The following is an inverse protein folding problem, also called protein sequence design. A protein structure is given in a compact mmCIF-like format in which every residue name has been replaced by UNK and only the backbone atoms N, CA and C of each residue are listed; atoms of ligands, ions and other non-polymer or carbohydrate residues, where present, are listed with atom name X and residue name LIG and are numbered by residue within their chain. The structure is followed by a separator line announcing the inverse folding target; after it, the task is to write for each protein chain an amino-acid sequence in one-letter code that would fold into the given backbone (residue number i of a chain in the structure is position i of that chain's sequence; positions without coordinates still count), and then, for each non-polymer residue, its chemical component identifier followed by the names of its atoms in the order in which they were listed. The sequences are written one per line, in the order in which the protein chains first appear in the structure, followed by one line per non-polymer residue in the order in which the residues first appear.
data_IF_998099336534
#
_entry.id   IF_998099336534
#
_cell.length_a   1.000
_cell.length_b   1.000
_cell.length_c   1.000
_cell.angle_alpha   90.00
_cell.angle_beta   90.00
_cell.angle_gamma   90.00
#
_symmetry.space_group_name_H-M   'P 1'
#
loop_
_entity.id
_entity.type
_entity.pdbx_description
1 polymer ?
#
# COMPACT_ATOMS: atom_id res chain seq x y z
N UNK A 1 8.77 13.02 -15.05
CA UNK A 1 8.65 11.52 -14.80
C UNK A 1 7.65 11.17 -14.00
N UNK A 2 6.54 11.87 -13.46
CA UNK A 2 5.62 11.79 -13.18
C UNK A 2 4.18 11.51 -14.22
N UNK A 3 4.60 12.02 -15.25
CA UNK A 3 3.89 11.42 -16.03
C UNK A 3 3.24 10.33 -16.36
N UNK A 4 4.95 9.44 -16.57
CA UNK A 4 4.60 8.13 -16.90
C UNK A 4 3.84 7.03 -16.13
N UNK A 5 3.35 7.51 -14.65
CA UNK A 5 2.37 6.96 -13.93
C UNK A 5 1.02 7.33 -14.69
N UNK A 6 0.46 8.32 -15.13
CA UNK A 6 -0.80 8.50 -15.77
C UNK A 6 -0.81 7.48 -17.28
N UNK A 7 0.24 7.92 -17.66
CA UNK A 7 0.06 6.78 -19.08
C UNK A 7 0.03 5.91 -19.46
N UNK A 8 -0.16 5.06 -17.90
CA UNK A 8 -0.55 3.71 -17.89
C UNK A 8 -1.76 3.71 -17.69
N UNK A 9 -2.94 4.92 -17.61
CA UNK A 9 -4.57 4.51 -17.91
C UNK A 9 -5.29 4.53 -16.98
N UNK A 10 -4.87 4.04 -16.26
CA UNK A 10 -5.38 3.32 -14.81
C UNK A 10 -6.05 4.31 -13.72
N UNK A 11 -4.37 5.57 -13.67
CA UNK A 11 -5.06 6.79 -12.64
C UNK A 11 -5.23 7.53 -13.23
N UNK A 12 -5.94 8.82 -12.32
CA UNK A 12 -6.11 9.95 -12.68
C UNK A 12 -5.49 10.70 -11.12
N UNK A 13 -5.09 12.19 -10.99
CA UNK A 13 -4.45 12.75 -10.40
C UNK A 13 -5.74 13.24 -9.36
N UNK A 14 -6.26 12.76 -7.94
CA UNK A 14 -6.61 13.18 -6.77
C UNK A 14 -6.77 14.74 -6.48
N UNK A 15 -5.50 14.47 -5.65
CA UNK A 15 -4.96 15.40 -4.75
C UNK A 15 -3.47 16.13 -5.26
N UNK A 16 -3.23 17.54 -5.54
CA UNK A 16 -2.06 17.56 -6.49
C UNK A 16 -0.84 17.77 -4.93
N UNK A 17 0.19 17.71 -5.42
CA UNK A 17 1.07 18.24 -3.85
C UNK A 17 0.82 18.26 -2.61
N UNK A 18 1.02 16.59 -2.59
CA UNK A 18 0.08 16.01 -0.83
C UNK A 18 1.24 16.56 0.07
N UNK A 19 2.95 16.48 -0.29
CA UNK A 19 3.42 16.93 0.59
C UNK A 19 3.93 18.42 1.07
N UNK A 20 3.12 19.26 0.14
CA UNK A 20 2.96 20.62 0.42
C UNK A 20 1.39 20.57 1.43
N UNK A 21 1.18 19.96 2.01
CA UNK A 21 -0.19 20.14 2.88
C UNK A 21 0.05 19.83 4.37
N UNK A 22 -0.35 20.42 5.00
CA UNK A 22 -0.15 19.64 6.58
C UNK A 22 -0.66 18.79 6.82
N UNK A 23 -0.02 18.12 7.81
CA UNK A 23 -0.65 16.37 8.12
C UNK A 23 -2.15 16.02 8.27
N UNK A 24 -2.67 16.96 8.96
CA UNK A 24 -4.36 17.11 9.07
C UNK A 24 -4.78 17.51 7.86
N UNK A 25 -4.68 18.73 7.17
CA UNK A 25 -5.19 18.48 5.48
C UNK A 25 -5.35 17.44 4.81
N UNK A 26 -4.14 16.77 4.60
CA UNK A 26 -3.67 15.56 3.84
C UNK A 26 -4.71 14.48 4.48
N UNK A 27 -4.81 14.22 5.60
CA UNK A 27 -5.80 13.00 6.30
C UNK A 27 -6.94 13.47 6.34
N UNK A 28 -7.46 14.22 6.34
CA UNK A 28 -8.89 14.81 5.99
C UNK A 28 -9.44 14.63 4.68
N UNK A 29 -8.60 14.57 3.52
CA UNK A 29 -8.53 14.46 2.27
C UNK A 29 -8.64 13.04 1.91
N UNK A 30 -8.42 12.52 2.40
CA UNK A 30 -7.85 10.42 2.65
C UNK A 30 -9.13 9.39 3.12
N UNK A 31 -10.03 10.59 3.60
CA UNK A 31 -11.30 10.26 4.07
C UNK A 31 -12.42 10.08 3.26
N UNK A 32 -12.39 10.87 2.28
CA UNK A 32 -12.88 10.67 0.83
C UNK A 32 -13.08 9.39 0.22
N UNK A 33 -11.91 8.57 0.39
CA UNK A 33 -11.45 7.29 -0.37
C UNK A 33 -11.55 6.10 0.60
N UNK A 34 -11.00 5.17 0.24
CA UNK A 34 -10.15 3.88 0.81
C UNK A 34 -8.79 3.72 -0.32
N UNK A 35 -7.77 4.37 0.60
CA UNK A 35 -6.40 4.30 0.55
C UNK A 35 -5.93 2.31 0.30
N UNK A 36 -4.29 2.97 -0.29
CA UNK A 36 -3.67 1.04 -0.22
C UNK A 36 -3.59 0.81 1.06
N UNK A 37 -3.64 1.61 2.26
CA UNK A 37 -3.55 0.50 3.19
C UNK A 37 -4.64 0.77 4.35
N UNK A 38 -6.02 0.94 3.62
CA UNK A 38 -7.65 0.33 4.04
C UNK A 38 -7.58 -0.91 3.11
N UNK A 39 -6.98 -1.12 1.90
CA UNK A 39 -6.82 -2.49 1.15
C UNK A 39 -7.09 -3.48 2.48
N UNK A 40 -6.59 -3.91 3.56
CA UNK A 40 -6.17 -5.17 4.54
C UNK A 40 -7.61 -4.73 5.25
N UNK A 41 -8.46 -4.01 5.45
CA UNK A 41 -9.65 -3.72 6.29
C UNK A 41 -10.49 -4.42 4.84
N UNK A 42 -10.67 -3.85 4.31
CA UNK A 42 -11.50 -4.41 2.97
C UNK A 42 -11.73 -5.26 3.37
N UNK A 43 -10.54 -6.27 2.70
CA UNK A 43 -10.43 -7.86 2.62
C UNK A 43 -10.65 -8.58 3.54
N UNK A 44 -10.55 -7.72 5.06
CA UNK A 44 -10.49 -8.51 6.43
C UNK A 44 -9.17 -9.31 6.64
N UNK A 45 -8.30 -8.91 6.53
CA UNK A 45 -6.81 -9.04 7.40
C UNK A 45 -6.20 -8.14 7.84
N UNK A 46 -7.23 -6.76 8.50
CA UNK A 46 -6.10 -6.20 9.16
C UNK A 46 -6.47 -6.71 10.56
N UNK A 47 -5.20 -6.08 11.24
CA UNK A 47 -5.48 -7.05 12.80
C UNK A 47 -5.80 -5.91 13.55
N UNK A 48 -5.67 -4.60 13.67
CA UNK A 48 -5.71 -3.78 14.13
C UNK A 48 -7.36 -2.70 14.44
N UNK A 49 -7.54 -2.88 12.81
CA UNK A 49 -9.03 -2.00 12.68
C UNK A 49 -9.99 -2.78 12.04
N UNK A 50 -11.39 -2.64 12.07
CA UNK A 50 -12.41 -3.75 11.29
C UNK A 50 -13.05 -2.31 10.51
N UNK A 51 -13.85 -2.94 9.50
CA UNK A 51 -14.39 -2.15 8.70
C UNK A 51 -15.67 -1.06 9.17
N UNK A 52 -16.21 -1.81 10.19
CA UNK A 52 -17.17 -0.51 11.06
C UNK A 52 -16.22 0.40 11.59
N UNK A 53 -15.35 0.24 11.89
CA UNK A 53 -14.76 1.37 12.77
C UNK A 53 -13.73 2.67 11.38
N UNK A 54 -13.58 1.82 10.69
CA UNK A 54 -12.78 2.53 8.99
C UNK A 54 -13.72 3.23 8.40
N UNK A 55 -15.41 3.13 8.04
CA UNK A 55 -16.57 3.73 7.77
C UNK A 55 -16.73 4.80 8.82
N UNK A 56 -16.94 4.65 9.91
CA UNK A 56 -17.20 5.77 10.94
C UNK A 56 -16.36 6.58 10.99
N UNK A 57 -14.99 6.61 10.77
CA UNK A 57 -13.86 7.38 10.99
C UNK A 57 -13.67 8.28 9.53
N UNK A 58 -14.19 7.06 8.44
CA UNK A 58 -14.32 7.94 7.33
C UNK A 58 -15.52 9.07 7.25
N UNK A 59 -16.68 8.76 7.65
CA UNK A 59 -17.63 9.70 8.22
C UNK A 59 -17.58 10.67 9.02
N UNK A 60 -16.67 10.98 9.56
CA UNK A 60 -16.36 11.93 10.43
C UNK A 60 -15.43 13.25 9.91
N UNK A 61 -16.28 14.33 9.88
CA UNK A 61 -15.72 15.26 9.71
C UNK A 61 -14.33 15.86 9.70
N UNK A 62 -13.98 15.49 10.96
CA UNK A 62 -12.77 16.07 11.63
C UNK A 62 -11.72 14.64 12.28
N UNK A 63 -10.67 15.31 12.47
CA UNK A 63 -9.53 14.02 12.95
C UNK A 63 -10.22 13.91 14.28
N UNK A 64 -10.55 12.64 14.57
CA UNK A 64 -10.74 11.91 16.17
C UNK A 64 -9.86 12.65 16.68
N UNK A 65 -9.68 11.79 18.10
CA UNK A 65 -8.73 12.18 19.46
C UNK A 65 -7.94 11.38 18.72
N UNK A 66 -8.27 9.50 18.70
CA UNK A 66 -7.89 8.52 18.46
C UNK A 66 -6.51 8.42 17.38
N UNK A 67 -7.24 9.22 15.99
CA UNK A 67 -6.61 9.28 14.72
C UNK A 67 -5.15 10.31 15.43
N UNK A 68 -5.62 11.64 15.76
CA UNK A 68 -4.50 12.54 16.45
C UNK A 68 -3.44 12.02 17.41
N UNK A 69 -3.64 11.17 18.05
CA UNK A 69 -3.05 10.29 19.60
C UNK A 69 -1.69 9.01 18.65
N UNK A 70 -2.59 8.65 17.21
CA UNK A 70 -1.93 7.70 16.56
C UNK A 70 -0.93 8.25 15.92
N UNK A 71 -1.14 9.37 15.14
CA UNK A 71 -0.14 10.38 14.33
C UNK A 71 1.24 10.72 15.21
N UNK A 72 1.05 11.11 16.63
CA UNK A 72 1.69 10.96 17.36
C UNK A 72 2.92 10.31 18.30
N UNK A 73 2.51 8.96 17.66
CA UNK A 73 3.01 7.72 18.45
C UNK A 73 4.45 7.78 17.64
N UNK A 74 5.36 8.11 18.74
CA UNK A 74 6.93 7.81 18.48
C UNK A 74 7.42 7.33 17.58
N UNK A 75 6.80 5.88 16.92
CA UNK A 75 6.99 4.52 16.55
C UNK A 75 6.61 4.87 14.76
N UNK A 76 5.59 6.05 14.69
CA UNK A 76 5.27 6.50 13.87
C UNK A 76 5.72 7.47 12.95
N UNK A 77 5.94 8.29 13.84
CA UNK A 77 6.95 9.59 13.57
C UNK A 77 8.09 9.21 13.30
N UNK A 78 8.88 8.24 13.80
CA UNK A 78 10.43 7.72 13.57
C UNK A 78 10.17 6.88 12.27
N UNK A 79 8.95 6.46 12.14
CA UNK A 79 8.56 5.50 10.47
C UNK A 79 8.73 6.81 9.20
N UNK A 80 8.24 8.00 9.42
CA UNK A 80 8.50 8.93 8.39
C UNK A 80 9.87 9.47 8.14
N UNK A 81 10.31 9.63 9.91
CA UNK A 81 11.64 10.52 9.36
C UNK A 81 12.19 9.20 8.84
N UNK A 82 12.30 8.25 8.91
CA UNK A 82 13.64 7.15 8.27
C UNK A 82 12.81 7.24 6.91
N UNK A 83 11.47 6.63 6.43
CA UNK A 83 11.27 6.30 4.97
C UNK A 83 12.09 6.56 4.25
N UNK A 84 12.78 8.18 3.68
CA UNK A 84 13.58 8.43 2.64
C UNK A 84 14.72 7.56 3.03
N UNK A 85 15.15 7.22 3.92
CA UNK A 85 16.86 6.18 4.37
C UNK A 85 16.16 4.84 3.95
N UNK A 86 14.80 4.30 4.18
CA UNK A 86 14.93 3.00 3.95
C UNK A 86 14.03 2.92 2.22
N UNK A 87 13.90 4.03 1.40
CA UNK A 87 13.84 3.96 0.12
C UNK A 87 15.17 3.86 -0.64
N UNK A 88 15.96 5.01 0.13
CA UNK A 88 18.06 4.88 -0.53
C UNK A 88 18.27 3.40 -0.46
N UNK A 89 18.08 2.94 0.61
CA UNK A 89 18.13 1.26 0.40
C UNK A 89 17.84 0.40 -0.44
N UNK A 90 16.32 0.81 -0.41
CA UNK A 90 15.63 0.32 -1.59
C UNK A 90 16.24 -0.16 -2.70
N UNK A 91 16.59 1.48 -3.13
CA UNK A 91 17.40 2.03 -4.50
C UNK A 91 18.54 1.06 -4.83
N UNK A 92 19.18 1.39 -3.85
CA UNK A 92 20.57 0.06 -3.90
C UNK A 92 20.58 -0.84 -3.70
N UNK A 93 19.66 -1.32 -3.12
CA UNK A 93 19.19 -2.94 -3.92
C UNK A 93 18.50 -3.64 -5.12
N UNK A 94 18.11 -2.65 -5.54
CA UNK A 94 17.52 -2.68 -6.87
C UNK A 94 18.78 -2.51 -8.07
N UNK A 95 19.22 -1.40 -7.47
CA UNK A 95 21.11 -1.69 -8.13
C UNK A 95 21.75 -2.91 -8.15
N UNK A 96 22.26 -2.98 -6.87
CA UNK A 96 22.67 -4.01 -6.70
C UNK A 96 22.32 -5.36 -7.51
N UNK A 97 20.40 -5.52 -7.32
CA UNK A 97 19.83 -6.99 -8.69
C UNK A 97 19.82 -6.57 -9.47
N UNK A 98 20.79 -5.32 -10.36
CA UNK A 98 20.87 -5.68 -12.16
C UNK A 98 19.60 -4.43 -12.74
N UNK A 99 19.03 -3.88 -11.79
CA UNK A 99 17.59 -2.82 -11.95
C UNK A 99 18.36 -2.00 -12.65
N UNK A 100 17.71 -1.50 -13.58
CA UNK A 100 18.18 0.13 -14.10
C UNK A 100 17.31 1.05 -14.02
N UNK A 101 17.60 2.34 -13.53
CA UNK A 101 16.72 3.25 -12.96
C UNK A 101 17.16 4.31 -12.51
N UNK A 102 15.55 4.85 -11.90
CA UNK A 102 15.61 5.77 -10.65
C UNK A 102 14.25 5.44 -9.78
N UNK A 103 14.15 5.44 -8.30
CA UNK A 103 13.60 5.43 -7.39
C UNK A 103 12.94 7.36 -6.84
N UNK A 104 12.07 7.06 -7.24
CA UNK A 104 10.96 8.52 -7.31
C UNK A 104 9.83 8.59 -5.97
N UNK A 105 9.66 9.82 -5.06
CA UNK A 105 8.71 9.59 -4.79
C UNK A 105 7.49 10.65 -5.17
N UNK A 106 6.64 9.99 -5.75
CA UNK A 106 5.45 10.90 -5.95
C UNK A 106 4.78 11.83 -5.52
N UNK A 107 4.58 13.11 -6.01
CA UNK A 107 3.96 13.88 -4.98
C UNK A 107 2.36 14.16 -5.05
N UNK A 108 2.14 13.17 -5.93
CA UNK A 108 0.43 13.58 -6.13
C UNK A 108 -0.59 12.11 -5.14
N UNK A 109 -1.15 12.32 -4.88
CA UNK A 109 -2.24 11.45 -4.76
C UNK A 109 -3.00 10.92 -5.52
N UNK A 110 -3.27 9.77 -6.08
CA UNK A 110 -3.99 8.91 -7.09
C UNK A 110 -5.48 8.34 -7.05
N UNK A 111 -6.75 8.91 -7.80
CA UNK A 111 -7.34 7.67 -7.86
C UNK A 111 -7.59 7.35 -8.88
N UNK A 112 -8.25 5.71 -8.78
CA UNK A 112 -8.67 4.77 -9.72
C UNK A 112 -10.03 5.43 -10.84
N UNK A 113 -9.65 5.51 -12.02
CA UNK A 113 -10.49 5.92 -12.92
C UNK A 113 -11.69 4.62 -13.02
N UNK A 114 -11.45 3.50 -12.87
CA UNK A 114 -12.24 2.68 -12.99
C UNK A 114 -13.07 1.67 -11.21
N UNK A 115 -12.50 2.43 -10.85
CA UNK A 115 -13.44 2.15 -9.51
C UNK A 115 -13.31 3.21 -8.67
N UNK A 116 -14.42 3.65 -8.10
CA UNK A 116 -15.11 4.86 -7.57
C UNK A 116 -14.42 4.37 -6.39
N UNK A 117 -13.94 5.90 -5.72
CA UNK A 117 -13.45 5.91 -4.21
C UNK A 117 -12.12 4.87 -3.89
N UNK A 118 -11.53 4.65 -5.29
CA UNK A 118 -10.10 4.03 -4.48
C UNK A 118 -9.34 4.40 -4.89
N UNK A 119 -8.08 5.04 -4.08
CA UNK A 119 -7.06 5.52 -4.03
C UNK A 119 -5.73 5.34 -3.84
N UNK A 120 -5.00 5.53 -4.32
CA UNK A 120 -3.02 5.32 -4.15
C UNK A 120 -2.43 6.64 -3.38
N UNK A 121 -1.29 6.54 -2.95
CA UNK A 121 -0.06 7.27 -3.00
C UNK A 121 0.77 6.87 -2.65
N UNK A 122 1.99 6.39 -3.15
CA UNK A 122 2.90 6.06 -3.30
C UNK A 122 4.41 6.22 -2.62
N UNK A 123 5.09 5.46 -1.69
CA UNK A 123 6.13 5.86 -0.93
C UNK A 123 7.07 6.19 -1.89
N UNK A 124 7.57 4.74 -2.79
CA UNK A 124 8.49 5.48 -3.58
C UNK A 124 8.08 4.58 -4.94
N UNK A 125 8.15 4.98 -6.37
CA UNK A 125 8.28 4.60 -7.65
C UNK A 125 9.20 4.34 -8.49
N UNK A 126 9.52 2.84 -8.76
CA UNK A 126 10.83 2.70 -9.34
C UNK A 126 10.64 2.93 -10.81
N UNK A 127 10.88 3.72 -11.62
CA UNK A 127 11.39 4.39 -13.06
C UNK A 127 12.18 3.50 -13.95
N UNK A 128 11.93 2.98 -14.95
CA UNK A 128 13.04 2.46 -15.66
C UNK A 128 12.34 3.04 -17.29
N UNK A 129 13.23 3.30 -18.24
CA UNK A 129 13.19 3.07 -19.89
C UNK A 129 12.97 1.78 -20.04
N UNK A 130 13.01 0.50 -19.63
CA UNK A 130 12.58 -0.48 -20.40
C UNK A 130 11.30 -1.27 -19.27
N UNK A 131 11.06 -0.69 -18.14
CA UNK A 131 10.00 -1.80 -17.39
C UNK A 131 9.13 -0.57 -17.35
N UNK A 132 7.79 -1.20 -17.12
CA UNK A 132 6.37 -0.50 -16.30
C UNK A 132 7.04 0.65 -15.67
N UNK A 133 6.66 1.79 -14.69
CA UNK A 133 6.61 1.73 -12.89
C UNK A 133 6.10 0.54 -12.22
N UNK A 134 7.12 0.59 -11.24
CA UNK A 134 7.08 -0.28 -10.39
C UNK A 134 6.82 0.19 -8.88
N UNK A 135 5.84 -0.15 -8.02
CA UNK A 135 5.65 0.71 -6.75
C UNK A 135 6.90 0.16 -5.57
N UNK A 136 7.57 0.77 -4.89
CA UNK A 136 8.15 0.30 -3.29
C UNK A 136 7.41 1.00 -2.50
N UNK A 137 6.78 0.36 -1.22
CA UNK A 137 6.48 0.58 -0.35
C UNK A 137 7.75 0.76 0.73
N UNK A 138 7.31 1.23 1.62
CA UNK A 138 8.34 1.44 2.78
C UNK A 138 7.73 1.64 3.97
N UNK A 139 8.22 0.24 4.67
CA UNK A 139 8.46 0.22 6.48
C UNK A 139 9.55 -0.20 6.91
N UNK A 140 8.74 0.62 8.44
CA UNK A 140 9.93 0.49 9.21
C UNK A 140 9.24 -0.44 10.18
N UNK A 141 9.37 -1.64 10.80
CA UNK A 141 9.21 -3.01 11.60
C UNK A 141 9.82 -3.12 12.82
N UNK A 142 8.75 -2.69 13.83
CA UNK A 142 9.17 -2.95 14.80
C UNK A 142 9.45 -3.95 15.75
N UNK A 143 10.52 -4.13 16.94
CA UNK A 143 10.43 -5.60 17.13
C UNK A 143 9.28 -6.25 17.55
N UNK A 144 8.14 -5.98 17.60
CA UNK A 144 6.91 -6.68 17.68
C UNK A 144 6.28 -7.53 16.53
N UNK A 145 6.34 -6.57 15.23
CA UNK A 145 6.01 -6.74 13.89
C UNK A 145 6.96 -7.99 13.63
N UNK A 146 7.93 -7.96 14.02
CA UNK A 146 9.27 -9.08 13.08
C UNK A 146 8.91 -10.21 12.83
N UNK A 147 8.16 -10.74 14.17
CA UNK A 147 7.31 -12.15 13.82
C UNK A 147 6.35 -12.46 12.73
N UNK A 148 6.33 -11.36 12.00
CA UNK A 148 4.99 -11.43 10.55
C UNK A 148 5.83 -11.57 9.45
N UNK A 149 6.71 -11.74 9.45
CA UNK A 149 8.29 -11.58 8.67
C UNK A 149 8.99 -12.61 8.60
N UNK A 150 9.04 -13.33 7.43
CA UNK A 150 10.09 -14.55 7.32
C UNK A 150 11.17 -13.84 6.10
N UNK A 151 12.16 -13.96 6.64
CA UNK A 151 13.34 -13.41 6.14
C UNK A 151 14.22 -14.74 5.28
N UNK A 152 13.54 -15.77 4.55
CA UNK A 152 14.16 -16.74 4.50
C UNK A 152 13.13 -17.60 2.83
N UNK A 153 12.19 -16.44 2.52
CA UNK A 153 10.99 -16.46 1.40
C UNK A 153 12.41 -16.81 -0.07
N UNK A 154 11.80 -17.79 -0.81
CA UNK A 154 12.28 -18.11 -1.78
C UNK A 154 11.28 -18.03 -2.54
N UNK A 155 11.47 -16.34 -4.12
CA UNK A 155 10.42 -16.78 -4.87
C UNK A 155 9.95 -17.90 -5.50
N UNK A 156 7.90 -17.99 -5.30
CA UNK A 156 7.82 -19.14 -5.84
C UNK A 156 6.28 -18.21 -6.77
N UNK A 157 6.14 -18.89 -8.03
CA UNK A 157 5.19 -18.65 -9.13
C UNK A 157 3.74 -18.69 -8.81
N UNK A 158 2.64 -17.54 -8.43
CA UNK A 158 1.52 -17.81 -8.15
C UNK A 158 0.42 -18.67 -9.37
N UNK A 159 0.40 -19.54 -9.77
CA UNK A 159 -0.28 -20.21 -11.19
C UNK A 159 -1.39 -20.16 -11.40
N UNK A 160 -2.32 -20.17 -9.94
CA UNK A 160 -3.56 -20.56 -9.55
C UNK A 160 -4.55 -19.71 -9.93
N UNK A 161 -5.62 -19.55 -10.50
CA UNK A 161 -6.66 -18.10 -11.14
C UNK A 161 -7.52 -19.37 -10.25
N UNK A 162 -8.11 -18.38 -8.68
CA UNK A 162 -8.94 -19.08 -8.31
C UNK A 162 -10.54 -17.80 -8.14
N UNK A 163 -11.65 -17.78 -8.30
CA UNK A 163 -12.54 -17.60 -7.97
C UNK A 163 -13.07 -17.13 -7.06
N UNK A 164 -12.75 -16.04 -5.71
CA UNK A 164 -12.84 -15.69 -4.62
C UNK A 164 -14.49 -15.34 -4.45
N UNK A 165 -15.13 -16.21 -4.08
CA UNK A 165 -16.87 -15.85 -4.36
C UNK A 165 -17.16 -15.17 -2.95
N UNK A 166 -16.73 -15.83 -1.89
CA UNK A 166 -16.96 -14.96 0.00
C UNK A 166 -15.88 -14.53 0.32
N UNK A 167 -16.08 -13.30 0.98
CA UNK A 167 -15.18 -12.78 2.41
C UNK A 167 -14.46 -13.40 3.38
N UNK A 168 -14.68 -14.72 3.63
CA UNK A 168 -14.11 -15.50 3.92
C UNK A 168 -12.73 -16.17 3.06
N UNK A 169 -12.88 -16.56 1.67
CA UNK A 169 -12.74 -17.14 0.66
C UNK A 169 -11.15 -16.00 0.34
N UNK A 170 -11.60 -15.27 0.29
CA UNK A 170 -10.74 -13.75 -0.24
C UNK A 170 -9.80 -13.90 1.28
N UNK A 171 -10.21 -13.75 2.58
CA UNK A 171 -9.76 -13.51 3.79
C UNK A 171 -8.48 -14.70 3.72
N UNK A 172 -9.10 -15.83 3.82
CA UNK A 172 -8.42 -17.22 3.46
C UNK A 172 -6.99 -17.25 2.23
N UNK A 173 -7.15 -16.73 1.39
CA UNK A 173 -6.79 -16.85 0.00
C UNK A 173 -5.44 -15.97 0.25
N UNK A 174 -5.58 -14.66 0.57
CA UNK A 174 -4.80 -13.34 0.84
C UNK A 174 -3.57 -13.93 2.30
N UNK A 175 -4.09 -14.62 3.31
CA UNK A 175 -3.20 -15.36 4.15
C UNK A 175 -2.17 -16.13 4.12
N UNK A 176 -2.94 -17.26 3.04
CA UNK A 176 -1.98 -18.00 2.54
C UNK A 176 -0.76 -17.47 1.53
N UNK A 177 -1.40 -16.14 0.97
CA UNK A 177 -0.42 -15.99 -0.16
C UNK A 177 0.72 -14.86 0.47
N UNK A 178 0.07 -14.15 1.27
CA UNK A 178 1.59 -13.05 2.29
C UNK A 178 2.32 -14.63 2.83
N UNK A 179 1.32 -15.65 3.84
CA UNK A 179 2.67 -16.55 3.93
C UNK A 179 3.76 -16.50 3.25
N UNK A 180 3.11 -17.32 1.55
CA UNK A 180 4.02 -17.63 0.83
C UNK A 180 5.67 -16.57 0.58
N UNK A 181 4.78 -15.23 0.22
CA UNK A 181 5.90 -14.37 0.42
C UNK A 181 6.47 -13.34 1.83
N UNK A 182 6.09 -14.29 2.84
CA UNK A 182 6.87 -13.97 4.11
C UNK A 182 6.80 -12.62 4.46
N UNK A 183 5.28 -11.90 4.33
CA UNK A 183 4.97 -10.73 4.87
C UNK A 183 3.52 -10.76 5.53
N UNK A 184 3.56 -9.45 6.00
CA UNK A 184 2.19 -9.71 6.57
C UNK A 184 1.07 -9.46 5.66
N UNK A 185 -0.18 -10.31 6.53
CA UNK A 185 -1.07 -10.11 5.15
C UNK A 185 -1.91 -8.62 4.24
N UNK A 186 -1.67 -7.88 6.00
CA UNK A 186 -1.95 -6.31 5.77
C UNK A 186 -1.38 -5.55 4.24
N UNK A 187 0.42 -5.82 4.66
CA UNK A 187 0.99 -5.23 3.49
C UNK A 187 1.06 -5.87 2.04
N UNK A 188 0.41 -7.10 2.04
CA UNK A 188 0.15 -7.48 0.68
C UNK A 188 -1.10 -7.33 -0.19
N UNK A 189 -2.12 -6.70 0.54
CA UNK A 189 -2.68 -6.04 0.07
C UNK A 189 -2.70 -4.44 -0.53
N UNK A 190 -2.27 -4.08 0.39
CA UNK A 190 -1.57 -2.71 0.41
C UNK A 190 -0.32 -2.66 -1.14
N UNK A 191 0.20 -3.88 -1.28
CA UNK A 191 1.14 -3.54 -2.06
C UNK A 191 0.31 -3.88 -3.72
N UNK A 192 -0.10 -4.76 -3.59
CA UNK A 192 -1.46 -5.21 -4.54
C UNK A 192 -2.34 -4.10 -4.97
N UNK A 193 -2.97 -3.51 -4.15
CA UNK A 193 -3.35 -2.08 -4.94
C UNK A 193 -2.89 -1.24 -5.60
N UNK A 194 -1.10 -0.95 -4.86
CA UNK A 194 -0.58 -0.19 -5.60
C UNK A 194 0.24 -0.62 -6.70
N UNK A 195 0.44 -2.00 -7.19
CA UNK A 195 0.14 -2.89 -8.31
C UNK A 195 -0.69 -2.24 -9.13
N UNK A 196 -1.68 -2.69 -9.09
CA UNK A 196 -2.85 -2.10 -9.54
C UNK A 196 -2.90 -1.35 -10.45
N UNK A 197 -2.64 0.21 -9.26
CA UNK A 197 -2.78 1.54 -9.72
C UNK A 197 -1.95 1.50 -10.81
N UNK A 198 -0.71 1.35 -10.89
CA UNK A 198 0.83 1.22 -12.15
C UNK A 198 0.47 -0.16 -13.14
N UNK A 199 -0.27 -0.12 -12.99
CA UNK A 199 -0.72 -1.64 -14.05
C UNK A 199 1.03 -2.33 -13.86
N UNK A 200 1.58 -2.58 -13.03
CA UNK A 200 3.15 -3.08 -12.50
C UNK A 200 2.68 -4.76 -13.04
N UNK A 201 3.86 -5.38 -13.40
CA UNK A 201 3.60 -6.92 -13.16
C UNK A 201 3.90 -7.25 -11.86
N UNK A 202 4.82 -6.53 -10.69
CA UNK A 202 5.06 -6.58 -9.70
C UNK A 202 5.19 -5.45 -8.90
N UNK A 203 5.51 -5.25 -7.41
CA UNK A 203 5.68 -4.62 -6.75
C UNK A 203 6.73 -5.32 -5.30
N UNK A 204 8.03 -3.85 -4.80
CA UNK A 204 8.18 -4.28 -3.61
C UNK A 204 7.94 -3.67 -2.38
N UNK A 205 7.96 -4.72 -1.59
CA UNK A 205 8.15 -4.19 0.04
C UNK A 205 9.04 -4.02 0.59
N UNK A 206 9.87 -2.76 1.36
CA UNK A 206 10.99 -2.57 1.71
C UNK A 206 11.10 -2.48 3.19
N UNK A 207 11.45 -3.50 3.67
CA UNK A 207 11.40 -3.22 5.15
C UNK A 207 12.94 -3.28 6.09
N UNK A 208 12.24 -2.12 7.08
CA UNK A 208 14.11 -1.74 8.05
C UNK A 208 13.06 -2.12 9.12
N UNK A 209 13.96 -3.19 9.59
CA UNK A 209 13.93 -3.51 10.70
C UNK A 209 14.93 -3.52 12.32
N UNK A 210 13.80 -2.30 12.80
CA UNK A 210 13.89 -1.43 13.96
C UNK A 210 15.14 -2.10 15.11
N UNK A 211 15.18 -2.93 15.88
CA UNK A 211 16.16 -3.35 16.32
C UNK A 211 17.40 -3.59 16.04
N UNK A 212 17.35 -4.58 15.02
CA UNK A 212 18.71 -5.02 14.21
C UNK A 212 19.16 -3.78 13.33
N UNK A 213 18.53 -2.72 12.76
CA UNK A 213 18.82 -2.33 11.51
C UNK A 213 19.03 -2.90 10.41
N UNK A 214 18.82 -3.91 10.33
CA UNK A 214 18.60 -5.06 8.96
C UNK A 214 17.50 -4.34 8.08
N UNK A 215 17.95 -4.91 6.96
CA UNK A 215 16.80 -4.71 5.54
C UNK A 215 16.64 -5.48 5.15
N UNK A 216 15.43 -5.74 4.44
CA UNK A 216 15.02 -6.85 3.02
C UNK A 216 14.24 -6.28 2.25
N UNK A 217 14.07 -6.11 1.00
CA UNK A 217 13.46 -6.24 -0.29
C UNK A 217 12.61 -7.28 -0.82
N UNK A 218 11.55 -7.32 -0.45
CA UNK A 218 10.50 -8.24 -0.51
C UNK A 218 9.73 -8.27 -2.36
N UNK A 219 9.88 -8.82 -3.52
CA UNK A 219 9.53 -8.99 -4.41
C UNK A 219 8.08 -9.76 -4.06
N UNK A 220 7.25 -9.24 -4.43
CA UNK A 220 5.67 -9.07 -4.32
C UNK A 220 5.13 -9.16 -6.08
N UNK A 221 4.99 -10.55 -6.43
CA UNK A 221 4.05 -10.68 -8.66
C UNK A 221 2.72 -10.03 -8.12
N UNK A 222 2.40 -9.65 -9.01
CA UNK A 222 1.16 -8.95 -9.37
C UNK A 222 -0.02 -10.56 -8.77
N UNK A 223 -1.33 -10.20 -8.46
CA UNK A 223 -1.91 -11.00 -8.01
C UNK A 223 -3.67 -10.56 -8.46
N UNK A 224 -3.86 -10.90 -9.64
CA UNK A 224 -5.31 -10.23 -10.13
C UNK A 224 -6.39 -11.06 -9.21
N UNK A 225 -6.32 -12.18 -8.60
CA UNK A 225 -7.35 -12.47 -7.65
C UNK A 225 -7.28 -11.41 -6.46
N UNK A 226 -6.65 -10.82 -6.08
CA UNK A 226 -6.37 -9.59 -4.33
C UNK A 226 -6.79 -8.83 -5.02
N UNK A 227 -6.63 -8.32 -6.24
CA UNK A 227 -6.66 -6.66 -6.77
C UNK A 227 -8.07 -7.00 -7.33
N UNK A 228 -8.95 -8.38 -8.00
CA UNK A 228 -10.47 -8.28 -8.24
C UNK A 228 -11.10 -8.38 -6.57
N UNK A 229 -10.68 -8.67 -6.15
CA UNK A 229 -11.37 -8.61 -4.05
C UNK A 229 -11.59 -7.16 -3.74
N UNK A 230 -10.14 -6.48 -3.64
CA UNK A 230 -10.30 -4.94 -3.08
C UNK A 230 -10.89 -4.07 -3.87
N UNK A 231 -11.16 -4.34 -5.39
CA UNK A 231 -12.30 -3.25 -6.02
C UNK A 231 -13.65 -4.25 -5.90
N UNK A 232 -13.96 -5.19 -5.49
CA UNK A 232 -15.43 -5.81 -5.79
C UNK A 232 -15.53 -5.15 -3.65
N UNK A 233 -14.79 -5.30 -2.91
CA UNK A 233 -14.98 -4.42 -1.52
C UNK A 233 -14.80 -2.96 -1.40
N UNK A 234 -14.22 -2.64 -2.40
CA UNK A 234 -14.32 -1.00 -2.53
C UNK A 234 -15.63 -0.16 -3.24
N UNK A 235 -16.01 -1.20 -4.22
CA UNK A 235 -17.47 -0.67 -4.70
C UNK A 235 -18.64 -1.07 -4.34
N UNK A 236 -18.72 -2.04 -3.04
CA UNK A 236 -19.52 -2.55 -1.75
C UNK A 236 -19.62 -1.71 -0.89
N UNK A 237 -18.50 -1.03 -0.52
CA UNK A 237 -18.17 -0.35 0.77
C UNK A 237 -18.52 1.14 0.50
N UNK A 238 -17.78 1.72 -0.50
CA UNK A 238 -17.92 3.18 -0.45
C UNK A 238 -19.18 3.72 -0.46
N UNK A 239 -20.23 3.28 -0.98
CA UNK A 239 -21.16 3.84 -0.24
C UNK A 239 -21.85 4.56 0.71
N UNK A 240 -21.38 3.48 1.89
CA UNK A 240 -21.24 3.52 3.32
C UNK A 240 -20.64 5.15 3.71
N UNK A 241 -19.44 6.02 2.84
CA UNK A 241 -18.99 6.84 3.18
C UNK A 241 -19.73 8.00 2.59
N UNK A 242 -19.77 8.93 3.50
CA UNK A 242 -20.33 10.43 3.52
C UNK A 242 -19.06 11.12 2.35
N UNK A 243 -19.06 11.72 1.21
CA UNK A 243 -17.93 12.14 0.07
C UNK A 243 -18.59 13.36 -0.17
N UNK A 244 -19.83 13.96 0.69
CA UNK A 244 -20.52 15.52 0.44
C UNK A 244 -19.63 16.28 1.52
N UNK A 245 -18.07 16.16 1.63
CA UNK A 245 -16.89 17.38 2.65
C UNK A 245 -16.30 18.03 1.69
#
# INVERSE_FOLDING_TARGET
MEDKILERGVLDIAVKNVQSMSHEAYALVRKSFFGASDSSILCGVNLYKSLEELIKEKNNKFLTKEEKEVSEKPIVKKGYDLEPIILDKAKAALEEAGYMGQLIKPQHMYKFKNVDGLSVNYDGVFMSDTLPPIPVEAKLVSKYGEKYYNKNVSIADAKDIKILDTDKEITAYIKQMATRFGIPPYYYTQVQQEIAGLDAPYGFLAAMFDDSWSFKLYYIPRDNNVIAAIYKMCERDIKKINRDM
#
